data_IF_306200644347
#
_entry.id   IF_306200644347
#
_cell.length_a   1.000
_cell.length_b   1.000
_cell.length_c   1.000
_cell.angle_alpha   90.00
_cell.angle_beta   90.00
_cell.angle_gamma   90.00
#
_symmetry.space_group_name_H-M   'P 1'
#
loop_
_entity.id
_entity.type
_entity.pdbx_description
1 polymer ?
#
# COMPACT_ATOMS: atom_id res chain seq x y z
N UNK A 1 38.32 -7.17 1.94
CA UNK A 1 37.26 -6.91 1.51
C UNK A 1 36.42 -6.62 3.05
N UNK A 2 36.88 -5.11 3.11
CA UNK A 2 36.39 -4.74 4.58
C UNK A 2 36.19 -3.92 4.23
N UNK A 3 34.85 -3.24 3.76
CA UNK A 3 34.51 -1.82 3.48
C UNK A 3 32.46 -2.55 3.67
N UNK A 4 32.38 -1.26 4.99
CA UNK A 4 30.87 -1.24 5.26
C UNK A 4 30.31 -2.16 6.37
N UNK A 5 31.15 -2.87 7.36
CA UNK A 5 30.30 -3.46 8.04
C UNK A 5 29.82 -2.34 9.67
N UNK A 6 30.01 -1.02 9.57
CA UNK A 6 29.84 -0.33 10.36
C UNK A 6 28.37 0.53 10.08
N UNK A 7 27.86 0.81 9.11
CA UNK A 7 27.15 1.69 9.31
C UNK A 7 25.45 0.89 9.50
N UNK A 8 25.02 -0.05 10.03
CA UNK A 8 23.68 -0.78 9.92
C UNK A 8 23.52 -1.98 11.40
N UNK A 9 23.10 -0.53 12.34
CA UNK A 9 22.76 -0.78 13.13
C UNK A 9 21.36 -0.33 13.63
N UNK A 10 20.35 -1.49 12.63
CA UNK A 10 18.85 -1.06 12.71
C UNK A 10 18.58 -2.76 13.56
N UNK A 11 18.44 -2.64 14.83
CA UNK A 11 17.94 -3.58 15.42
C UNK A 11 16.84 -4.52 14.27
N UNK A 12 16.15 -3.71 13.92
CA UNK A 12 14.75 -4.01 13.06
C UNK A 12 15.09 -5.14 11.99
N UNK A 13 16.48 -4.95 10.86
CA UNK A 13 16.95 -5.83 9.83
C UNK A 13 17.12 -6.76 10.19
N UNK A 14 17.29 -7.74 11.53
CA UNK A 14 18.15 -8.52 12.18
C UNK A 14 17.58 -10.17 11.40
N UNK A 15 16.37 -9.89 11.34
CA UNK A 15 15.29 -10.91 10.59
C UNK A 15 13.99 -10.46 9.51
N UNK A 16 14.25 -11.55 8.93
CA UNK A 16 14.93 -12.62 8.16
C UNK A 16 16.43 -12.38 7.86
N UNK A 17 17.04 -13.41 7.78
CA UNK A 17 18.69 -12.72 7.90
C UNK A 17 19.00 -11.28 7.15
N UNK A 18 20.00 -11.12 7.36
CA UNK A 18 20.64 -9.67 6.81
C UNK A 18 20.92 -9.72 5.00
N UNK A 19 21.25 -10.87 4.98
CA UNK A 19 21.43 -11.19 3.32
C UNK A 19 20.02 -10.94 2.08
N UNK A 20 18.81 -11.16 3.05
CA UNK A 20 17.75 -11.07 2.43
C UNK A 20 17.26 -9.49 2.68
N UNK A 21 17.51 -8.79 3.56
CA UNK A 21 17.21 -7.55 3.15
C UNK A 21 17.86 -7.03 1.75
N UNK A 22 19.55 -7.24 2.56
CA UNK A 22 20.39 -6.55 0.97
C UNK A 22 19.70 -7.23 -0.62
N UNK A 23 19.18 -8.58 -0.77
CA UNK A 23 18.84 -8.72 -1.42
C UNK A 23 17.38 -8.13 -2.20
N UNK A 24 16.54 -7.58 -1.49
CA UNK A 24 15.33 -6.79 -1.20
C UNK A 24 15.98 -5.45 -1.73
N UNK A 25 16.78 -4.88 -1.20
CA UNK A 25 17.62 -3.37 -1.44
C UNK A 25 18.06 -3.78 -2.91
N UNK A 26 18.37 -4.81 -3.30
CA UNK A 26 19.20 -4.90 -4.58
C UNK A 26 18.22 -4.70 -5.70
N UNK A 27 17.39 -5.68 -5.81
CA UNK A 27 16.13 -6.05 -6.42
C UNK A 27 15.20 -4.47 -6.41
N UNK A 28 15.05 -4.10 -5.34
CA UNK A 28 14.53 -2.66 -5.19
C UNK A 28 15.17 -1.19 -6.19
N UNK A 29 16.54 -1.57 -6.25
CA UNK A 29 17.46 -0.50 -7.05
C UNK A 29 17.38 -0.76 -8.22
N UNK A 30 17.65 -2.15 -8.76
CA UNK A 30 16.99 -2.38 -9.61
C UNK A 30 16.10 -1.70 -10.93
N UNK A 31 14.62 -2.31 -9.52
CA UNK A 31 13.65 -1.68 -10.29
C UNK A 31 13.41 -0.22 -10.15
N UNK A 32 14.09 -0.06 -9.82
CA UNK A 32 14.16 2.12 -9.66
C UNK A 32 14.79 2.62 -10.81
N UNK A 33 15.94 1.60 -10.99
CA UNK A 33 16.54 1.85 -12.69
C UNK A 33 15.68 1.66 -13.90
N UNK A 34 14.87 0.53 -13.67
CA UNK A 34 14.30 0.02 -14.55
C UNK A 34 12.94 1.31 -14.56
N UNK A 35 12.40 1.60 -13.82
CA UNK A 35 11.55 2.52 -13.85
C UNK A 35 12.11 3.94 -14.41
N UNK A 36 13.22 4.04 -13.96
CA UNK A 36 14.18 5.57 -14.63
C UNK A 36 14.38 5.10 -16.18
N UNK A 37 14.89 4.25 -16.69
CA UNK A 37 14.45 3.95 -18.21
C UNK A 37 13.19 4.22 -18.71
N UNK A 38 12.70 3.00 -17.96
CA UNK A 38 10.97 3.40 -18.70
C UNK A 38 10.43 5.00 -18.75
N UNK A 39 10.78 5.87 -17.46
CA UNK A 39 9.88 7.27 -17.46
C UNK A 39 10.85 8.05 -19.25
N UNK A 40 12.23 7.44 -19.28
CA UNK A 40 12.66 8.33 -20.46
C UNK A 40 12.25 7.75 -21.96
N UNK A 41 11.37 6.76 -21.97
CA UNK A 41 10.61 5.93 -23.16
C UNK A 41 9.17 6.95 -23.62
N UNK A 42 8.81 6.66 -24.36
CA UNK A 42 7.55 6.90 -25.27
C UNK A 42 6.32 6.13 -25.09
N UNK A 43 5.24 6.66 -23.79
CA UNK A 43 4.17 5.15 -24.15
C UNK A 43 4.20 4.28 -24.84
N UNK A 44 4.40 4.57 -26.03
CA UNK A 44 4.35 2.92 -27.16
C UNK A 44 5.16 2.44 -27.03
N UNK A 45 6.77 2.75 -27.27
CA UNK A 45 7.61 2.40 -26.79
C UNK A 45 7.82 1.36 -25.99
N UNK A 46 7.46 1.85 -24.38
CA UNK A 46 7.30 1.67 -23.16
C UNK A 46 6.33 -0.03 -23.20
N UNK A 47 4.90 0.00 -24.23
CA UNK A 47 4.02 -0.81 -24.26
C UNK A 47 4.95 -2.18 -24.81
N UNK A 48 5.28 -1.76 -26.19
CA UNK A 48 6.10 -2.37 -26.96
C UNK A 48 7.54 -3.07 -26.52
N UNK A 49 8.00 -2.54 -25.02
CA UNK A 49 8.96 -2.81 -24.11
C UNK A 49 8.65 -3.91 -23.31
N UNK A 50 7.21 -4.04 -23.09
CA UNK A 50 6.53 -5.21 -21.88
C UNK A 50 6.35 -6.45 -22.92
N UNK A 51 6.33 -6.21 -23.87
CA UNK A 51 6.28 -7.76 -24.77
C UNK A 51 7.74 -8.56 -24.59
N UNK A 52 9.04 -8.18 -24.14
CA UNK A 52 10.24 -8.62 -23.81
C UNK A 52 9.85 -9.14 -22.35
N UNK A 53 8.74 -8.68 -21.59
CA UNK A 53 8.64 -9.37 -20.20
C UNK A 53 7.48 -10.61 -20.21
N UNK A 54 6.47 -10.35 -21.00
CA UNK A 54 5.72 -11.43 -21.13
C UNK A 54 5.11 -11.38 -22.65
N UNK A 55 5.21 -12.27 -22.81
CA UNK A 55 4.64 -12.22 -24.67
C UNK A 55 2.95 -12.13 -25.03
N UNK A 56 2.07 -11.82 -23.67
CA UNK A 56 0.82 -11.27 -24.01
C UNK A 56 0.49 -9.80 -23.81
N UNK A 57 1.37 -8.85 -23.59
CA UNK A 57 1.72 -7.73 -23.19
C UNK A 57 1.68 -6.70 -24.31
N UNK A 58 1.85 -5.59 -24.08
CA UNK A 58 2.00 -4.67 -25.73
C UNK A 58 0.45 -5.01 -26.51
N UNK A 59 -0.49 -5.21 -26.18
CA UNK A 59 -1.83 -5.48 -26.92
C UNK A 59 -3.01 -4.23 -26.06
N UNK A 60 -3.50 -3.73 -26.70
CA UNK A 60 -4.78 -3.60 -25.75
C UNK A 60 -5.83 -4.19 -25.43
N UNK A 61 -5.87 -3.43 -24.28
CA UNK A 61 -7.09 -4.40 -23.30
C UNK A 61 -8.54 -4.02 -23.29
N UNK A 62 -9.50 -4.69 -23.68
CA UNK A 62 -10.68 -5.24 -23.81
C UNK A 62 -11.24 -3.51 -22.26
N UNK A 63 -11.98 -2.84 -22.09
CA UNK A 63 -12.27 -2.07 -21.34
C UNK A 63 -14.05 -3.05 -20.39
N UNK A 64 -13.50 -3.04 -19.19
CA UNK A 64 -13.94 -3.60 -18.20
C UNK A 64 -14.61 -2.58 -17.67
N UNK A 65 -16.26 -2.58 -17.49
CA UNK A 65 -16.75 -1.46 -16.44
C UNK A 65 -17.40 -2.34 -15.50
N UNK A 66 -17.32 -2.36 -14.64
CA UNK A 66 -17.55 -3.04 -13.03
C UNK A 66 -19.15 -2.21 -12.97
N UNK A 67 -19.28 -0.92 -13.17
CA UNK A 67 -20.48 -0.26 -12.39
C UNK A 67 -21.48 -0.21 -13.48
N UNK A 68 -21.54 -0.66 -14.48
CA UNK A 68 -22.60 -0.34 -16.07
C UNK A 68 -23.97 -0.49 -15.24
N UNK A 69 -24.42 -1.75 -14.82
CA UNK A 69 -25.50 -1.82 -14.00
C UNK A 69 -25.47 -1.60 -12.24
N UNK A 70 -26.22 -0.96 -10.99
CA UNK A 70 -26.33 -1.23 -9.78
C UNK A 70 -26.66 -1.87 -9.13
N UNK A 71 -27.77 -2.57 -10.55
CA UNK A 71 -29.24 -3.26 -9.62
C UNK A 71 -28.86 -4.20 -9.15
N UNK A 72 -29.23 -4.48 -7.58
CA UNK A 72 -28.78 -6.16 -7.13
C UNK A 72 -29.97 -7.05 -7.30
N UNK A 73 -30.93 -6.41 -7.76
CA UNK A 73 -32.11 -7.32 -8.09
C UNK A 73 -32.71 -7.37 -9.50
N UNK A 74 -32.39 -8.41 -10.50
CA UNK A 74 -32.97 -7.92 -11.83
C UNK A 74 -34.06 -8.46 -12.12
N UNK A 75 -34.92 -8.70 -12.01
CA UNK A 75 -36.28 -9.97 -12.49
C UNK A 75 -36.01 -10.13 -13.65
N UNK A 76 -35.86 -9.24 -14.80
CA UNK A 76 -35.76 -9.43 -15.98
C UNK A 76 -34.44 -10.20 -16.76
N UNK A 77 -33.57 -10.44 -15.74
CA UNK A 77 -32.67 -11.07 -15.78
C UNK A 77 -33.21 -13.01 -16.17
N UNK A 78 -33.09 -13.91 -17.44
CA UNK A 78 -33.06 -14.84 -17.39
C UNK A 78 -32.11 -16.45 -16.34
N UNK A 79 -31.06 -16.21 -16.48
CA UNK A 79 -30.26 -16.63 -15.86
C UNK A 79 -29.84 -16.53 -14.20
N UNK A 80 -29.78 -15.60 -13.76
CA UNK A 80 -30.07 -14.87 -12.61
C UNK A 80 -30.38 -13.97 -12.04
N UNK A 81 -31.36 -13.94 -10.95
CA UNK A 81 -31.88 -13.02 -10.74
C UNK A 81 -31.13 -11.36 -9.50
N UNK A 82 -30.12 -12.29 -9.78
CA UNK A 82 -28.44 -11.68 -8.71
C UNK A 82 -27.74 -11.45 -9.41
N UNK A 83 -27.63 -11.38 -10.67
CA UNK A 83 -26.44 -11.14 -11.49
C UNK A 83 -25.31 -10.57 -11.58
N UNK A 84 -25.15 -9.33 -11.01
CA UNK A 84 -24.44 -8.50 -10.73
C UNK A 84 -23.52 -8.66 -9.42
N UNK A 85 -24.66 -9.26 -8.50
CA UNK A 85 -23.87 -9.65 -7.10
C UNK A 85 -23.18 -11.03 -7.10
N UNK A 86 -23.57 -12.19 -8.29
CA UNK A 86 -22.94 -13.27 -8.24
C UNK A 86 -21.39 -12.65 -9.03
N UNK A 87 -22.07 -12.03 -10.14
CA UNK A 87 -20.23 -11.65 -10.64
C UNK A 87 -19.65 -11.33 -10.20
N UNK A 88 -19.65 -9.78 -8.96
CA UNK A 88 -18.94 -9.16 -8.48
C UNK A 88 -18.07 -10.06 -7.32
N UNK A 89 -19.25 -11.12 -6.58
CA UNK A 89 -18.91 -11.80 -5.51
C UNK A 89 -17.55 -12.69 -5.81
N UNK A 90 -17.70 -13.39 -6.93
CA UNK A 90 -16.75 -14.34 -7.47
C UNK A 90 -15.91 -14.24 -8.19
N UNK A 91 -15.48 -12.86 -8.17
CA UNK A 91 -14.79 -11.43 -9.58
C UNK A 91 -13.18 -11.93 -8.37
N UNK A 92 -11.97 -12.42 -8.52
CA UNK A 92 -10.64 -12.44 -8.34
C UNK A 92 -10.41 -11.17 -7.66
N UNK A 93 -11.12 -9.73 -7.38
CA UNK A 93 -10.80 -8.83 -6.56
C UNK A 93 -11.22 -9.00 -4.98
N UNK A 94 -12.47 -9.93 -4.81
CA UNK A 94 -12.90 -10.05 -3.33
C UNK A 94 -11.75 -10.87 -2.59
N UNK A 95 -10.90 -11.96 -3.28
CA UNK A 95 -9.93 -12.34 -2.81
C UNK A 95 -8.34 -11.50 -2.80
N UNK A 96 -8.17 -10.81 -3.67
CA UNK A 96 -7.91 -9.55 -3.50
C UNK A 96 -7.73 -8.89 -2.41
N UNK A 97 -8.82 -7.93 -2.27
CA UNK A 97 -8.96 -7.41 -0.69
C UNK A 97 -8.74 -8.16 0.38
N UNK A 98 -9.27 -9.10 0.32
CA UNK A 98 -8.84 -10.12 1.79
C UNK A 98 -7.27 -10.06 2.16
N UNK A 99 -6.77 -11.02 0.82
CA UNK A 99 -5.49 -10.68 0.83
C UNK A 99 -4.43 -9.79 1.07
N UNK A 100 -5.34 -9.02 0.40
CA UNK A 100 -4.27 -7.34 0.37
C UNK A 100 -4.42 -6.94 1.98
N UNK A 101 -5.90 -6.59 2.49
CA UNK A 101 -5.96 -6.10 3.52
C UNK A 101 -5.19 -7.53 4.97
N UNK A 102 -4.78 -8.78 4.68
CA UNK A 102 -4.30 -9.30 5.95
C UNK A 102 -3.05 -8.97 5.93
N UNK A 103 -2.42 -8.82 4.62
CA UNK A 103 -0.89 -8.60 4.36
C UNK A 103 -0.32 -6.96 4.86
N UNK A 104 -1.91 -6.16 4.83
CA UNK A 104 -1.32 -4.60 5.32
C UNK A 104 -1.58 -5.04 6.43
N UNK A 105 -2.22 -5.53 7.21
CA UNK A 105 -2.15 -5.67 8.77
C UNK A 105 -1.22 -6.27 9.36
N UNK A 106 -0.90 -7.58 9.01
CA UNK A 106 0.74 -7.66 9.49
C UNK A 106 2.10 -6.76 9.07
N UNK A 107 1.63 -5.89 8.16
CA UNK A 107 2.76 -4.80 8.09
C UNK A 107 2.61 -3.47 8.77
N UNK A 108 1.27 -2.81 9.09
CA UNK A 108 1.13 -1.90 9.63
C UNK A 108 1.20 -1.90 10.75
N UNK A 109 0.27 -3.07 11.34
CA UNK A 109 -0.04 -3.42 13.07
C UNK A 109 -0.93 -2.50 13.70
N UNK A 110 -1.86 -1.90 13.34
CA UNK A 110 -1.99 -0.42 13.70
C UNK A 110 -3.94 -0.95 13.31
N UNK A 111 -4.86 -0.91 13.99
CA UNK A 111 -6.09 -1.26 13.61
C UNK A 111 -6.66 0.28 12.99
N UNK A 112 -6.64 1.46 13.82
CA UNK A 112 -6.83 2.45 13.07
C UNK A 112 -6.53 3.20 11.76
N UNK A 113 -4.80 2.91 11.67
CA UNK A 113 -4.00 3.22 10.64
C UNK A 113 -5.20 2.47 9.55
N UNK A 114 -5.03 1.38 9.65
CA UNK A 114 -5.76 0.36 8.64
C UNK A 114 -7.06 1.06 8.00
N UNK A 115 -7.82 0.73 9.21
CA UNK A 115 -9.70 1.54 8.40
C UNK A 115 -9.21 2.88 7.79
N UNK A 116 -8.10 3.90 8.17
CA UNK A 116 -7.66 4.97 7.45
C UNK A 116 -7.76 5.06 6.20
N UNK A 117 -6.56 4.01 6.08
CA UNK A 117 -5.71 3.61 4.24
C UNK A 117 -7.10 2.98 3.53
N UNK A 118 -8.35 1.98 4.35
CA UNK A 118 -9.02 1.09 3.84
C UNK A 118 -10.20 1.93 3.25
N UNK A 119 -10.65 3.06 4.07
CA UNK A 119 -11.66 4.15 3.54
C UNK A 119 -11.11 5.02 2.71
N UNK A 120 -9.55 5.16 2.93
CA UNK A 120 -9.25 6.24 1.82
C UNK A 120 -8.94 6.00 0.59
N UNK A 121 -8.79 4.48 0.35
CA UNK A 121 -8.64 4.10 -1.04
C UNK A 121 -9.81 4.28 -1.82
N UNK A 122 -10.86 3.95 -1.07
CA UNK A 122 -12.36 4.12 -1.82
C UNK A 122 -12.68 5.45 -2.08
N UNK A 123 -12.14 5.89 -1.07
CA UNK A 123 -12.65 7.64 -1.65
C UNK A 123 -11.10 8.34 -2.49
N UNK A 124 -9.89 7.04 -2.92
CA UNK A 124 -9.26 7.74 -4.07
C UNK A 124 -10.18 6.97 -5.55
N UNK A 125 -10.77 5.79 -5.60
CA UNK A 125 -11.46 5.02 -6.25
C UNK A 125 -12.53 5.92 -6.89
N UNK A 126 -13.23 6.54 -5.90
CA UNK A 126 -14.45 7.39 -6.52
C UNK A 126 -13.51 8.35 -7.10
N UNK A 127 -12.91 8.89 -6.50
CA UNK A 127 -12.24 10.23 -6.96
C UNK A 127 -11.63 10.10 -8.59
N UNK A 128 -10.70 8.87 -9.32
CA UNK A 128 -10.15 8.24 -9.89
C UNK A 128 -11.64 7.79 -10.88
N UNK A 129 -12.52 7.45 -10.34
CA UNK A 129 -13.74 6.12 -11.55
C UNK A 129 -13.53 7.48 -12.92
N UNK A 130 -13.56 8.86 -12.99
CA UNK A 130 -13.61 9.60 -14.08
C UNK A 130 -12.71 9.41 -15.30
N UNK A 131 -11.32 8.99 -14.56
CA UNK A 131 -9.95 8.53 -15.56
C UNK A 131 -10.20 7.10 -15.94
N UNK A 132 -10.55 6.03 -14.66
CA UNK A 132 -10.29 4.73 -15.34
C UNK A 132 -11.64 4.30 -14.74
N UNK A 133 -12.12 2.91 -16.07
CA UNK A 133 -13.58 2.44 -15.84
C UNK A 133 -13.19 1.71 -14.99
N UNK A 134 -12.12 0.97 -14.31
CA UNK A 134 -11.96 -0.16 -13.51
C UNK A 134 -12.59 0.57 -12.08
N UNK A 135 -12.31 1.30 -11.53
CA UNK A 135 -13.28 2.63 -10.72
C UNK A 135 -14.16 2.84 -10.39
N UNK A 136 -14.87 2.81 -11.71
CA UNK A 136 -16.29 2.90 -11.37
C UNK A 136 -17.17 1.29 -11.03
N UNK A 137 -17.44 1.82 -9.99
CA UNK A 137 -17.69 0.35 -8.77
C UNK A 137 -18.97 1.00 -8.89
N UNK A 138 -20.01 -0.18 -8.32
CA UNK A 138 -21.38 -0.03 -7.60
C UNK A 138 -21.35 0.47 -6.42
N UNK A 139 -21.77 1.36 -5.63
CA UNK A 139 -22.11 1.81 -4.37
C UNK A 139 -22.14 0.47 -2.83
N UNK A 140 -22.96 -0.17 -3.47
CA UNK A 140 -22.75 -1.35 -2.84
C UNK A 140 -21.26 -2.34 -2.38
N UNK A 141 -20.78 -2.39 -3.55
CA UNK A 141 -19.64 -2.86 -4.06
C UNK A 141 -18.30 -2.09 -3.36
N UNK A 142 -18.58 -1.19 -2.88
CA UNK A 142 -17.25 0.01 -2.53
C UNK A 142 -17.38 -0.50 -0.92
N UNK A 143 -19.17 0.28 -0.38
CA UNK A 143 -19.26 0.23 0.92
C UNK A 143 -19.27 -0.96 1.38
N UNK A 144 -20.36 -1.47 1.34
CA UNK A 144 -20.68 -2.98 1.96
C UNK A 144 -19.47 -4.25 1.40
N UNK A 145 -19.27 -4.48 -0.01
CA UNK A 145 -18.66 -5.85 0.21
C UNK A 145 -17.02 -5.25 0.20
N UNK A 146 -16.25 -3.92 -0.53
CA UNK A 146 -14.82 -3.62 -0.22
C UNK A 146 -15.11 -3.54 1.19
N UNK A 147 -15.32 -2.28 1.98
CA UNK A 147 -14.98 -1.53 3.58
C UNK A 147 -15.65 -2.88 4.34
N UNK A 148 -16.75 -3.41 4.62
CA UNK A 148 -17.27 -3.88 5.52
C UNK A 148 -17.46 -5.03 5.56
N UNK A 149 -17.21 -5.95 4.39
CA UNK A 149 -16.47 -7.05 4.20
C UNK A 149 -15.27 -7.82 3.88
N UNK A 150 -14.62 -7.44 3.02
CA UNK A 150 -13.27 -8.10 2.36
C UNK A 150 -12.42 -7.39 3.27
N UNK A 151 -12.07 -6.08 3.40
CA UNK A 151 -10.93 -5.07 3.76
C UNK A 151 -11.68 -5.43 5.59
N UNK A 152 -12.58 -5.23 6.09
CA UNK A 152 -12.71 -5.63 7.68
C UNK A 152 -12.42 -6.98 7.99
N UNK A 153 -12.76 -7.99 6.96
CA UNK A 153 -12.20 -9.31 7.47
C UNK A 153 -10.59 -9.51 7.53
N UNK A 154 -9.82 -9.18 6.21
CA UNK A 154 -8.78 -8.94 5.73
C UNK A 154 -7.62 -8.34 7.18
N UNK A 155 -8.51 -7.25 7.61
CA UNK A 155 -7.78 -6.38 8.79
C UNK A 155 -7.89 -7.32 10.09
N UNK A 156 -9.30 -7.72 10.00
CA UNK A 156 -9.02 -8.59 11.56
C UNK A 156 -8.06 -9.81 11.49
N UNK A 157 -8.28 -10.49 10.28
CA UNK A 157 -7.74 -11.89 10.25
C UNK A 157 -6.40 -11.33 10.34
N UNK A 158 -5.70 -10.51 9.55
CA UNK A 158 -4.21 -10.16 9.87
C UNK A 158 -4.08 -9.74 11.31
N UNK A 159 -4.38 -9.08 12.33
CA UNK A 159 -4.45 -8.88 13.27
C UNK A 159 -4.71 -9.23 14.08
N UNK A 160 -5.49 -10.67 14.29
CA UNK A 160 -5.59 -11.88 14.58
C UNK A 160 -4.17 -12.75 14.58
N UNK A 161 -3.82 -12.56 13.81
CA UNK A 161 -2.32 -12.93 12.95
C UNK A 161 -1.00 -12.30 14.17
N UNK A 162 -1.28 -10.95 13.55
CA UNK A 162 -0.42 -10.03 14.61
C UNK A 162 -0.24 -10.64 16.32
N UNK A 163 -1.51 -10.86 16.74
CA UNK A 163 -1.73 -11.10 18.02
C UNK A 163 -1.04 -12.93 18.30
N UNK A 164 -1.20 -13.41 17.50
CA UNK A 164 -1.13 -14.66 17.64
C UNK A 164 0.18 -14.97 17.65
N UNK A 165 1.07 -14.20 17.33
CA UNK A 165 2.59 -14.33 16.78
C UNK A 165 2.97 -13.41 18.06
N UNK A 166 2.84 -12.38 18.55
CA UNK A 166 3.14 -11.20 19.94
C UNK A 166 3.07 -12.15 21.19
N UNK A 167 2.14 -13.40 21.11
CA UNK A 167 2.00 -13.96 22.84
C UNK A 167 2.86 -15.20 23.15
N UNK A 168 3.86 -15.80 21.65
CA UNK A 168 4.58 -16.52 21.63
C UNK A 168 5.94 -15.75 22.07
N UNK A 169 6.42 -16.07 23.48
CA UNK A 169 8.00 -16.46 24.15
C UNK A 169 8.89 -17.44 22.79
N UNK A 170 8.94 -17.02 22.02
CA UNK A 170 10.18 -18.10 21.19
C UNK A 170 11.54 -18.44 21.98
N UNK A 171 11.48 -19.51 22.49
CA UNK A 171 13.02 -20.19 22.91
C UNK A 171 13.44 -20.28 21.85
N UNK A 172 14.54 -20.02 20.98
CA UNK A 172 15.11 -19.92 19.82
C UNK A 172 16.59 -20.82 19.98
N UNK A 173 15.60 -22.36 19.92
CA UNK A 173 16.86 -23.06 19.81
C UNK A 173 17.19 -23.67 18.57
N UNK A 174 18.60 -23.96 17.95
CA UNK A 174 18.77 -24.32 17.10
C UNK A 174 18.01 -25.40 15.88
N UNK A 175 17.75 -25.48 14.55
CA UNK A 175 16.86 -26.57 13.64
C UNK A 175 17.23 -27.62 14.01
N UNK A 176 18.81 -27.69 14.30
CA UNK A 176 19.27 -29.42 14.71
C UNK A 176 19.02 -29.55 15.82
N UNK A 177 18.58 -29.14 16.73
CA UNK A 177 17.80 -29.11 18.31
C UNK A 177 16.46 -29.82 18.02
N UNK A 178 15.52 -29.49 17.04
CA UNK A 178 14.85 -29.99 17.35
C UNK A 178 14.00 -31.56 16.41
N UNK A 179 13.47 -31.77 17.47
CA UNK A 179 13.25 -33.51 17.59
C UNK A 179 12.35 -33.95 16.43
N UNK A 180 11.16 -33.30 15.70
CA UNK A 180 10.46 -33.58 14.97
C UNK A 180 10.46 -32.69 13.60
N UNK A 181 10.47 -33.64 12.18
CA UNK A 181 10.36 -32.66 10.93
C UNK A 181 9.40 -31.79 11.10
N UNK A 182 8.76 -31.61 11.64
CA UNK A 182 7.11 -30.67 11.75
C UNK A 182 7.57 -29.61 12.75
N UNK A 183 8.68 -29.71 13.32
CA UNK A 183 9.54 -28.68 14.46
C UNK A 183 10.94 -27.73 13.26
N UNK A 184 11.23 -28.54 12.74
CA UNK A 184 11.64 -28.45 11.64
C UNK A 184 11.63 -26.97 10.81
N UNK A 185 10.22 -27.49 10.14
CA UNK A 185 9.51 -26.74 9.06
C UNK A 185 9.28 -25.85 9.27
N UNK A 186 8.37 -25.64 10.81
CA UNK A 186 7.85 -24.85 11.78
C UNK A 186 9.25 -23.50 12.40
N UNK A 187 10.32 -24.10 12.95
CA UNK A 187 11.45 -23.48 12.90
C UNK A 187 11.78 -22.82 11.77
N UNK A 188 12.07 -23.12 10.55
CA UNK A 188 12.53 -22.63 9.28
C UNK A 188 11.18 -21.87 8.86
N UNK A 189 10.31 -21.79 8.92
CA UNK A 189 9.29 -20.89 8.60
C UNK A 189 9.37 -19.23 9.40
N UNK A 190 9.57 -19.64 11.04
CA UNK A 190 9.48 -19.00 12.03
C UNK A 190 10.84 -18.21 11.77
N UNK A 191 12.13 -18.32 10.96
CA UNK A 191 13.22 -17.51 10.38
C UNK A 191 12.90 -16.67 9.69
N UNK A 192 11.72 -16.69 8.92
CA UNK A 192 11.03 -15.43 7.68
C UNK A 192 10.58 -14.61 8.16
N UNK A 193 9.80 -14.83 9.81
CA UNK A 193 8.68 -13.63 10.42
C UNK A 193 9.77 -13.02 10.85
N UNK A 194 9.38 -11.85 11.23
CA UNK A 194 9.68 -10.49 12.37
C UNK A 194 10.68 -11.08 13.31
N UNK A 195 11.46 -10.26 13.99
CA UNK A 195 12.24 -10.71 15.07
C UNK A 195 11.34 -10.78 16.34
N UNK A 196 9.93 -9.45 16.08
CA UNK A 196 9.55 -8.79 16.82
C UNK A 196 7.51 -8.58 16.43
N UNK A 197 7.00 -8.92 16.67
CA UNK A 197 5.35 -8.62 16.49
C UNK A 197 4.99 -7.65 17.48
N UNK A 198 5.20 -6.35 17.83
CA UNK A 198 5.15 -5.30 18.59
C UNK A 198 3.93 -4.75 17.63
N UNK A 199 2.71 -3.83 18.52
CA UNK A 199 2.37 -2.85 17.46
C UNK A 199 2.90 -1.56 17.49
N UNK A 200 2.83 -1.23 16.21
CA UNK A 200 3.81 0.07 16.08
C UNK A 200 2.49 1.06 16.59
N UNK A 201 2.91 1.91 17.38
CA UNK A 201 2.45 3.18 18.11
C UNK A 201 2.69 4.40 16.97
N UNK A 202 1.65 4.72 16.68
CA UNK A 202 1.24 6.15 15.73
C UNK A 202 1.41 7.12 16.11
N UNK A 203 0.45 7.25 17.36
CA UNK A 203 0.17 8.33 18.04
C UNK A 203 -0.09 9.61 17.07
N UNK A 204 -0.68 9.92 16.13
CA UNK A 204 -1.37 10.99 15.23
C UNK A 204 -1.84 12.31 16.07
N UNK A 205 -2.26 11.98 17.32
CA UNK A 205 -3.13 13.65 18.11
C UNK A 205 -1.56 13.61 18.91
N UNK A 206 -0.49 13.41 19.46
CA UNK A 206 0.23 14.34 19.76
C UNK A 206 0.53 15.69 19.70
N UNK A 207 0.61 15.84 18.13
CA UNK A 207 0.77 17.29 17.97
C UNK A 207 0.75 17.46 16.39
N UNK A 208 0.81 18.67 16.07
CA UNK A 208 0.50 18.93 14.48
C UNK A 208 1.15 18.43 13.47
N UNK A 209 2.56 18.37 13.86
CA UNK A 209 3.49 18.13 13.30
C UNK A 209 3.69 16.14 13.21
N UNK A 210 3.14 15.76 14.09
CA UNK A 210 3.52 14.41 14.39
C UNK A 210 1.78 14.06 13.48
N UNK A 211 1.24 14.49 13.37
CA UNK A 211 -0.32 14.43 12.66
C UNK A 211 0.23 14.76 11.08
N UNK A 212 1.00 15.63 10.78
CA UNK A 212 1.10 15.71 8.97
C UNK A 212 2.22 14.31 8.97
N UNK A 213 3.06 14.19 9.49
CA UNK A 213 4.19 13.18 9.81
C UNK A 213 3.17 11.39 9.09
N UNK A 214 2.24 11.67 9.66
CA UNK A 214 1.37 9.94 9.70
C UNK A 214 0.82 10.34 8.55
N UNK A 215 -0.20 11.39 8.25
CA UNK A 215 -0.89 11.87 7.18
C UNK A 215 0.02 11.40 5.82
N UNK A 216 1.28 11.73 5.40
CA UNK A 216 2.14 11.86 4.89
C UNK A 216 2.30 10.21 4.52
N UNK A 217 2.69 9.20 5.29
CA UNK A 217 2.73 8.24 5.50
C UNK A 217 1.54 7.52 4.37
N UNK A 218 0.31 7.61 4.74
CA UNK A 218 -1.39 7.66 4.12
C UNK A 218 -1.36 7.83 2.96
N UNK A 219 -0.67 9.24 2.81
CA UNK A 219 -0.80 9.41 1.29
C UNK A 219 0.45 8.93 0.16
N UNK A 220 1.79 8.67 0.92
CA UNK A 220 2.49 7.75 0.09
C UNK A 220 1.62 6.58 0.19
N UNK A 221 1.20 5.76 0.83
CA UNK A 221 0.62 4.35 0.62
C UNK A 221 -0.20 3.83 -0.46
N UNK A 222 -1.08 5.36 -0.15
CA UNK A 222 -2.29 5.52 -1.23
C UNK A 222 -1.87 5.58 -2.82
N UNK A 223 -0.43 6.45 -2.67
CA UNK A 223 -0.05 6.81 -4.23
C UNK A 223 0.23 5.38 -4.72
N UNK A 224 1.13 4.88 -3.89
CA UNK A 224 1.39 3.33 -4.84
C UNK A 224 0.74 2.36 -5.00
N UNK A 225 -0.57 2.31 -4.18
CA UNK A 225 -1.77 1.48 -5.03
C UNK A 225 -1.99 2.03 -5.85
N UNK A 226 -2.52 3.40 -5.78
CA UNK A 226 -3.05 4.11 -7.24
C UNK A 226 -2.39 3.84 -8.33
N UNK A 227 -0.61 3.91 -8.25
CA UNK A 227 0.14 3.72 -9.46
C UNK A 227 -0.03 2.61 -9.54
N UNK A 228 -0.56 1.47 -9.15
CA UNK A 228 -0.53 0.28 -9.26
C UNK A 228 -1.80 0.05 -10.68
N UNK A 229 -2.81 0.99 -10.78
CA UNK A 229 -4.07 1.05 -11.53
C UNK A 229 -3.55 2.03 -12.56
N UNK A 230 -3.14 2.38 -12.17
CA UNK A 230 -2.09 3.37 -13.46
C UNK A 230 -1.42 3.04 -14.10
N UNK A 231 -0.28 2.38 -13.68
CA UNK A 231 0.84 2.05 -14.72
C UNK A 231 0.15 0.63 -15.38
N UNK A 232 -0.74 -0.24 -14.54
CA UNK A 232 -1.16 -1.50 -15.54
C UNK A 232 -2.39 -0.96 -16.82
N UNK A 233 -2.96 0.14 -16.81
CA UNK A 233 -3.34 1.05 -17.60
C UNK A 233 -2.61 1.34 -18.47
N UNK A 234 -1.86 2.29 -18.21
CA UNK A 234 -1.37 3.22 -19.34
C UNK A 234 -0.06 2.29 -20.29
N UNK A 235 0.27 0.81 -19.48
CA UNK A 235 1.11 0.03 -19.91
C UNK A 235 0.51 -0.90 -20.72
N UNK A 236 -1.14 -1.13 -20.49
CA UNK A 236 -1.55 -2.30 -20.82
C UNK A 236 -1.15 -3.67 -20.17
N UNK A 237 -1.00 -3.38 -19.17
CA UNK A 237 -0.68 -5.02 -18.45
C UNK A 237 -2.04 -5.44 -18.15
N UNK A 238 -2.92 -6.92 -18.10
CA UNK A 238 -4.09 -7.45 -17.98
C UNK A 238 -3.56 -7.29 -16.05
N UNK A 239 -4.80 -7.47 -15.40
CA UNK A 239 -4.66 -7.89 -13.87
C UNK A 239 -4.61 -9.23 -14.00
N UNK A 240 -4.28 -10.20 -14.26
CA UNK A 240 -4.10 -11.14 -13.92
C UNK A 240 -2.58 -11.35 -14.27
N UNK A 241 -2.12 -10.64 -14.87
CA UNK A 241 -0.57 -11.08 -15.44
C UNK A 241 0.21 -10.73 -14.40
N UNK A 242 1.08 -11.97 -13.94
CA UNK A 242 2.14 -12.24 -12.87
C UNK A 242 3.06 -10.92 -12.61
N UNK A 243 3.43 -9.81 -13.95
CA UNK A 243 4.06 -8.69 -13.46
C UNK A 243 3.51 -7.62 -12.40
N UNK A 244 2.37 -7.86 -12.35
CA UNK A 244 1.46 -7.31 -11.37
C UNK A 244 1.41 -8.15 -9.83
N UNK A 245 1.68 -9.04 -9.93
CA UNK A 245 1.71 -9.97 -8.35
C UNK A 245 3.31 -9.58 -8.30
N UNK A 246 4.53 -9.87 -9.23
CA UNK A 246 5.70 -9.62 -8.94
C UNK A 246 5.83 -8.61 -8.16
N UNK A 247 5.27 -6.82 -9.02
CA UNK A 247 5.19 -5.99 -8.54
C UNK A 247 4.82 -5.62 -7.36
N UNK A 248 3.76 -5.74 -6.22
CA UNK A 248 2.99 -6.20 -5.47
C UNK A 248 3.56 -6.97 -4.48
N UNK A 249 4.45 -7.94 -4.55
CA UNK A 249 5.58 -8.99 -3.83
C UNK A 249 6.55 -8.23 -3.47
N UNK A 250 7.16 -7.32 -4.78
CA UNK A 250 8.46 -6.48 -3.98
C UNK A 250 7.84 -5.10 -3.00
N UNK A 251 6.77 -4.79 -3.47
CA UNK A 251 6.14 -3.28 -2.74
C UNK A 251 6.31 -3.72 -1.27
N UNK A 252 5.84 -5.25 -0.93
CA UNK A 252 5.26 -5.72 0.06
C UNK A 252 6.40 -5.93 1.22
N UNK A 253 7.52 -6.64 0.22
CA UNK A 253 9.20 -6.88 0.82
C UNK A 253 9.75 -5.40 0.77
N UNK A 254 9.83 -4.31 0.24
CA UNK A 254 10.13 -3.04 0.56
C UNK A 254 9.20 -2.92 1.28
N UNK A 255 8.04 -2.52 1.87
CA UNK A 255 7.26 -2.12 2.75
C UNK A 255 7.44 -2.17 4.13
N UNK A 256 8.03 -3.08 4.72
CA UNK A 256 8.29 -4.22 5.38
C UNK A 256 9.58 -3.36 6.25
N UNK A 257 10.48 -3.13 6.10
CA UNK A 257 11.74 -2.61 6.75
C UNK A 257 11.12 -0.74 6.18
N UNK A 258 10.97 -0.06 5.18
CA UNK A 258 10.34 0.72 5.12
C UNK A 258 9.21 1.58 6.30
N UNK A 259 8.26 1.06 6.91
CA UNK A 259 7.30 1.17 7.70
C UNK A 259 8.02 1.36 8.83
N UNK A 260 8.94 0.37 9.26
CA UNK A 260 9.88 0.18 10.61
C UNK A 260 10.64 1.13 10.88
N UNK A 261 11.61 1.50 9.70
CA UNK A 261 12.18 2.62 9.93
C UNK A 261 11.72 3.88 9.80
N UNK A 262 10.67 4.13 9.15
CA UNK A 262 9.95 5.22 9.36
C UNK A 262 9.37 5.30 10.65
N UNK A 263 8.48 4.52 11.63
CA UNK A 263 7.80 4.46 12.60
C UNK A 263 9.14 4.92 13.56
N UNK A 264 10.03 4.12 13.64
CA UNK A 264 11.17 4.44 14.28
C UNK A 264 11.98 5.46 14.38
N UNK A 265 11.89 6.42 12.90
CA UNK A 265 12.24 8.08 12.79
C UNK A 265 11.36 8.57 13.40
N UNK A 266 10.32 8.38 13.65
CA UNK A 266 9.13 9.17 14.08
C UNK A 266 8.65 9.00 15.59
N UNK A 267 9.77 7.94 16.26
CA UNK A 267 9.54 7.79 17.69
C UNK A 267 11.19 8.25 18.46
N UNK A 268 11.70 8.51 17.38
CA UNK A 268 12.81 8.86 17.94
C UNK A 268 13.39 10.51 18.50
N UNK A 269 13.61 10.51 19.69
CA UNK A 269 13.82 11.35 20.26
C UNK A 269 15.24 12.50 20.14
N UNK A 270 16.17 12.08 19.47
CA UNK A 270 17.31 12.54 19.19
C UNK A 270 16.92 14.17 18.24
N UNK A 271 18.04 14.82 18.71
CA UNK A 271 18.11 16.06 18.08
C UNK A 271 18.32 16.30 16.04
N UNK A 272 19.24 15.18 15.90
CA UNK A 272 19.22 14.81 14.84
C UNK A 272 18.63 13.40 13.89
N UNK A 273 18.08 13.84 13.34
CA UNK A 273 17.03 12.69 12.62
C UNK A 273 17.75 12.11 10.98
N UNK A 274 17.92 10.98 11.27
CA UNK A 274 18.10 10.56 9.68
C UNK A 274 16.90 9.29 9.55
N UNK A 275 16.41 9.21 8.19
CA UNK A 275 15.30 8.91 7.31
C UNK A 275 16.01 7.46 6.89
N UNK A 276 15.86 6.56 6.96
CA UNK A 276 16.59 5.18 6.85
C UNK A 276 16.29 4.71 5.04
N UNK A 277 17.01 4.05 4.69
CA UNK A 277 17.54 4.11 3.44
C UNK A 277 16.59 3.31 2.49
N UNK A 278 15.66 2.09 2.99
CA UNK A 278 14.34 1.43 2.55
C UNK A 278 13.26 3.21 2.79
N UNK A 279 13.36 3.93 3.52
CA UNK A 279 12.24 4.53 3.42
C UNK A 279 12.53 5.90 2.12
N UNK A 280 13.99 6.12 1.56
CA UNK A 280 14.59 6.86 0.73
C UNK A 280 13.93 6.10 -0.70
N UNK A 281 14.44 5.17 -0.81
CA UNK A 281 14.41 4.21 -1.63
C UNK A 281 12.77 4.15 -2.42
N UNK A 282 12.05 3.79 -1.47
CA UNK A 282 10.69 3.65 -1.22
C UNK A 282 10.15 4.87 -2.12
N UNK A 283 10.26 5.64 -1.25
CA UNK A 283 9.72 7.49 -1.40
C UNK A 283 10.71 7.79 -3.21
N UNK A 284 11.29 6.81 -3.48
CA UNK A 284 12.00 7.62 -4.62
C UNK A 284 11.22 7.09 -5.84
N UNK A 285 10.90 5.50 -5.63
CA UNK A 285 9.90 4.64 -6.38
C UNK A 285 8.56 5.03 -6.94
N UNK A 286 8.44 5.22 -5.53
CA UNK A 286 6.96 5.96 -5.56
C UNK A 286 6.66 7.22 -6.59
N UNK A 287 7.30 8.11 -6.12
CA UNK A 287 7.78 8.99 -7.37
C UNK A 287 8.04 9.10 -8.87
N UNK A 288 9.04 8.14 -8.87
CA UNK A 288 9.21 7.69 -10.56
C UNK A 288 8.17 7.16 -10.79
N UNK A 289 7.19 5.82 -10.05
CA UNK A 289 6.01 5.54 -11.00
C UNK A 289 5.24 6.59 -11.26
N UNK A 290 4.84 7.67 -9.84
CA UNK A 290 3.75 8.44 -10.12
C UNK A 290 4.13 9.35 -11.84
N UNK A 291 5.36 9.92 -11.75
CA UNK A 291 5.87 10.78 -13.14
C UNK A 291 5.44 9.82 -14.14
N UNK A 292 5.91 8.66 -14.35
CA UNK A 292 5.43 7.38 -15.19
C UNK A 292 3.55 7.31 -15.69
N UNK A 293 3.11 7.68 -14.38
CA UNK A 293 1.41 7.68 -14.71
C UNK A 293 1.35 8.60 -15.27
N UNK A 294 1.51 10.28 -14.65
CA UNK A 294 1.28 11.25 -15.30
C UNK A 294 1.80 11.35 -16.85
N UNK A 295 3.33 10.72 -17.15
CA UNK A 295 3.99 11.06 -18.39
C UNK A 295 2.90 10.57 -19.48
N UNK A 296 2.88 8.76 -19.03
CA UNK A 296 1.68 7.53 -20.19
C UNK A 296 0.60 7.95 -19.87
N UNK A 297 -0.12 8.88 -18.88
CA UNK A 297 -1.34 9.01 -18.97
C UNK A 297 -1.84 10.37 -19.83
N UNK A 298 -0.87 11.22 -20.26
CA UNK A 298 -0.89 11.86 -20.87
C UNK A 298 -2.11 11.79 -22.11
N UNK A 299 -2.99 12.46 -22.54
CA UNK A 299 -4.57 12.71 -23.58
C UNK A 299 -4.93 10.90 -23.47
N UNK A 300 -4.58 9.98 -22.45
CA UNK A 300 -5.55 8.81 -22.40
C UNK A 300 -7.18 9.20 -21.40
N UNK A 301 -7.30 10.06 -20.61
CA UNK A 301 -8.57 10.34 -20.08
C UNK A 301 -9.15 11.98 -20.86
N UNK A 302 -10.47 11.87 -21.46
CA UNK A 302 -11.13 12.34 -22.31
C UNK A 302 -11.86 12.83 -20.70
N UNK A 303 -12.37 12.73 -20.05
CA UNK A 303 -13.34 13.62 -19.01
C UNK A 303 -12.41 14.12 -18.37
N UNK A 304 -12.59 15.20 -17.92
CA UNK A 304 -12.72 16.63 -16.84
C UNK A 304 -12.76 15.93 -15.02
N UNK A 305 -12.04 15.90 -14.23
CA UNK A 305 -12.64 16.22 -13.10
C UNK A 305 -14.00 16.85 -12.87
N UNK A 306 -15.00 16.13 -12.18
CA UNK A 306 -16.00 16.77 -12.09
C UNK A 306 -15.95 17.65 -11.09
N UNK A 307 -16.99 18.74 -11.40
CA UNK A 307 -17.11 19.86 -10.26
C UNK A 307 -16.95 19.77 -9.12
N UNK A 308 -17.85 18.61 -8.47
CA UNK A 308 -18.67 18.10 -7.14
C UNK A 308 -17.21 17.73 -6.25
N UNK A 309 -16.30 16.83 -7.32
CA UNK A 309 -15.09 16.63 -6.84
C UNK A 309 -13.96 17.25 -6.46
N UNK A 310 -13.70 18.46 -7.23
CA UNK A 310 -12.68 19.29 -7.23
C UNK A 310 -13.66 20.28 -5.92
N UNK A 311 -14.07 20.71 -5.79
CA UNK A 311 -14.78 21.51 -4.76
C UNK A 311 -14.45 20.09 -3.15
N UNK A 312 -15.27 19.39 -3.57
CA UNK A 312 -15.31 18.00 -2.25
C UNK A 312 -13.12 18.33 -1.84
N UNK A 313 -12.71 18.22 -2.33
CA UNK A 313 -11.20 17.93 -1.90
C UNK A 313 -10.92 19.30 -1.49
N UNK A 314 -11.22 20.37 -2.46
CA UNK A 314 -10.48 22.21 -2.00
C UNK A 314 -11.26 22.30 -0.23
N UNK A 315 -12.83 21.94 -0.13
CA UNK A 315 -13.38 21.57 1.15
C UNK A 315 -12.55 20.72 2.15
N UNK A 316 -12.19 19.79 1.92
CA UNK A 316 -11.61 19.00 2.32
C UNK A 316 -9.76 19.56 3.38
N UNK A 317 -9.84 19.74 1.81
CA UNK A 317 -7.92 20.32 2.36
C UNK A 317 -8.07 21.83 3.07
N UNK A 318 -8.82 22.63 2.56
CA UNK A 318 -9.39 24.30 3.29
C UNK A 318 -9.62 23.48 5.04
N UNK A 319 -10.48 22.54 5.04
CA UNK A 319 -11.03 22.26 6.29
C UNK A 319 -9.59 21.59 7.59
N UNK A 320 -8.93 20.48 6.84
CA UNK A 320 -7.64 20.22 7.14
C UNK A 320 -6.50 21.49 8.03
N UNK A 321 -6.17 22.37 6.69
CA UNK A 321 -5.18 23.20 7.23
C UNK A 321 -6.03 24.24 8.17
N UNK A 322 -7.38 24.58 8.16
CA UNK A 322 -7.80 25.51 9.60
C UNK A 322 -7.48 24.47 10.57
N UNK A 323 -8.03 23.31 10.46
CA UNK A 323 -7.61 22.56 11.97
C UNK A 323 -6.31 22.37 12.40
N UNK A 324 -5.58 22.00 11.32
CA UNK A 324 -4.04 22.07 11.93
C UNK A 324 -3.63 24.04 12.21
N UNK A 325 -4.20 24.80 11.69
CA UNK A 325 -3.56 26.17 12.06
C UNK A 325 -4.33 26.41 13.58
N UNK A 326 -5.51 25.73 14.10
CA UNK A 326 -6.21 26.15 15.02
C UNK A 326 -5.40 25.84 16.05
N UNK A 327 -5.44 23.90 16.08
CA UNK A 327 -4.79 23.70 17.13
C UNK A 327 -3.01 23.72 17.28
N UNK A 328 -2.26 24.07 16.08
CA UNK A 328 -1.16 25.20 16.32
C UNK A 328 -0.94 25.75 17.12
N UNK A 329 -2.28 26.92 17.10
CA UNK A 329 -2.18 27.98 17.47
C UNK A 329 -2.77 28.04 19.29
N UNK A 330 -3.85 27.19 19.65
CA UNK A 330 -3.68 26.07 20.61
C UNK A 330 -2.71 25.88 21.57
N UNK A 331 -1.89 24.93 21.02
CA UNK A 331 -0.87 24.99 21.85
C UNK A 331 0.28 25.60 22.03
N UNK A 332 0.59 26.27 21.07
CA UNK A 332 1.15 28.02 21.43
C UNK A 332 1.27 28.41 22.64
N UNK A 333 -0.59 28.94 22.57
CA UNK A 333 -0.70 29.98 23.80
C UNK A 333 -0.69 29.20 25.31
N UNK A 334 -1.05 27.63 24.82
CA UNK A 334 -1.23 26.46 26.27
C UNK A 334 0.82 26.85 26.38
N UNK A 335 1.83 26.73 26.01
CA UNK A 335 3.12 26.83 25.97
C UNK A 335 3.37 28.49 26.73
N UNK A 336 2.95 29.53 26.14
CA UNK A 336 2.96 30.58 26.70
C UNK A 336 2.64 31.03 28.08
N UNK A 337 1.09 30.26 27.99
CA UNK A 337 0.71 30.37 29.73
C UNK A 337 1.60 29.79 31.01
N UNK A 338 1.70 28.65 30.19
CA UNK A 338 3.52 27.85 31.13
C UNK A 338 4.65 28.62 31.63
N UNK A 339 4.61 29.23 30.80
CA UNK A 339 6.02 29.95 30.81
C UNK A 339 5.70 31.44 31.44
N UNK A 340 4.56 31.99 31.66
CA UNK A 340 4.63 32.60 32.54
C UNK A 340 3.99 32.47 34.12
#
# INVERSE_FOLDING_TARGET
MLYDCVGWRIWVLTRPHPAVWRLVHGMAVVYLVALTFLLFQTRDDARQFMKFLHPDLGVELPERSYGADCRIYIPENPSSRFKNVYETLFDEFVLAHILGWWGKAILIRNQPLLWVLSTGFEFMELTFRHMLPNFNECWWDSIILDIFTCNWFGIWAGMHTVRYFDGRTYEWVGISRQPNIIGKVKRTLGQFTPAQWDKDEWHPLLGPWRFIQVLSLCIVFLTVELNTFFLKFCLWIPPRNPVIVYRLILWWLIAIPTIREYNLYLQDRKPVKKVGAFCWLSLAICIIELLICIKFGHGLYPKPMPQWLVVFWLSMGSTLVLFLMIWSWKLQRSYQKKRR
#
